data_IF_078863535075
#
_entry.id   IF_078863535075
#
_cell.length_a   1.000
_cell.length_b   1.000
_cell.length_c   1.000
_cell.angle_alpha   90.00
_cell.angle_beta   90.00
_cell.angle_gamma   90.00
#
_symmetry.space_group_name_H-M   'P 1'
#
loop_
_entity.id
_entity.type
_entity.pdbx_description
1 polymer ?
#
# COMPACT_ATOMS: atom_id res chain seq x y z
N UNK A 1 -9.04 -10.17 17.72
CA UNK A 1 -9.15 -10.80 16.22
C UNK A 1 -8.87 -12.47 16.62
N UNK A 2 -8.18 -13.03 16.61
CA UNK A 2 -8.14 -14.44 16.46
C UNK A 2 -9.71 -15.25 17.10
N UNK A 3 -9.87 -14.40 18.81
CA UNK A 3 -10.58 -14.90 19.31
C UNK A 3 -12.48 -14.81 18.52
N UNK A 4 -12.50 -13.86 17.52
CA UNK A 4 -13.68 -13.27 17.16
C UNK A 4 -13.80 -14.38 15.69
N UNK A 5 -12.91 -14.49 15.04
CA UNK A 5 -13.16 -15.37 13.76
C UNK A 5 -12.53 -16.94 14.30
N UNK A 6 -11.91 -17.43 15.56
CA UNK A 6 -11.70 -18.58 15.56
C UNK A 6 -10.16 -18.88 14.40
N UNK A 7 -9.41 -18.10 14.03
CA UNK A 7 -8.06 -18.33 13.20
C UNK A 7 -7.08 -18.67 13.93
N UNK A 8 -6.99 -19.79 13.38
CA UNK A 8 -5.43 -20.54 13.90
C UNK A 8 -4.22 -19.80 14.05
N UNK A 9 -3.53 -19.39 15.41
CA UNK A 9 -2.23 -18.64 15.32
C UNK A 9 -0.97 -18.80 14.57
N UNK A 10 -0.92 -20.52 14.23
CA UNK A 10 0.10 -20.72 13.42
C UNK A 10 0.18 -20.37 11.90
N UNK A 11 0.95 -19.70 12.20
CA UNK A 11 1.20 -19.15 10.33
C UNK A 11 1.95 -20.36 9.77
N UNK A 12 1.26 -20.69 8.42
CA UNK A 12 1.80 -21.60 7.47
C UNK A 12 2.01 -21.11 6.17
N UNK A 13 3.31 -21.27 5.37
CA UNK A 13 3.31 -21.24 4.16
C UNK A 13 3.12 -21.80 3.46
N UNK A 14 1.92 -21.12 2.22
CA UNK A 14 0.66 -22.01 1.90
C UNK A 14 1.44 -21.52 0.24
N UNK A 15 1.98 -22.92 -0.41
CA UNK A 15 2.42 -22.56 -2.15
C UNK A 15 1.88 -23.03 -3.05
N UNK A 16 0.21 -23.02 -2.66
CA UNK A 16 -0.99 -22.89 -3.66
C UNK A 16 -0.59 -22.25 -4.88
N UNK A 17 0.17 -20.75 -4.31
CA UNK A 17 -0.19 -19.77 -5.17
C UNK A 17 0.78 -19.96 -6.30
N UNK A 18 1.88 -20.82 -6.27
CA UNK A 18 3.19 -21.27 -7.11
C UNK A 18 2.75 -22.34 -8.04
N UNK A 19 1.72 -23.40 -7.58
CA UNK A 19 1.39 -24.01 -8.06
C UNK A 19 0.74 -23.94 -9.07
N UNK A 20 -0.75 -23.17 -8.70
CA UNK A 20 -2.06 -22.65 -9.77
C UNK A 20 -1.98 -21.45 -9.97
N UNK A 21 -0.98 -20.18 -9.42
CA UNK A 21 -0.98 -19.34 -10.06
C UNK A 21 -0.37 -18.81 -11.43
N UNK A 22 -0.32 -19.63 -11.91
CA UNK A 22 0.14 -19.64 -13.32
C UNK A 22 -0.88 -18.95 -14.84
N UNK A 23 -1.46 -18.79 -14.69
CA UNK A 23 -2.94 -18.07 -15.46
C UNK A 23 -2.78 -16.41 -14.79
N UNK A 24 -2.13 -16.31 -14.21
CA UNK A 24 -2.32 -14.63 -14.12
C UNK A 24 -1.63 -13.83 -15.82
N UNK A 25 -3.03 -12.97 -16.37
CA UNK A 25 -2.93 -12.49 -17.72
C UNK A 25 -1.49 -11.46 -17.99
N UNK A 26 -0.70 -11.87 -18.79
CA UNK A 26 0.52 -10.95 -18.87
C UNK A 26 -0.08 -9.55 -18.96
N UNK A 27 0.65 -8.99 -18.11
CA UNK A 27 0.62 -7.27 -18.13
C UNK A 27 -0.20 -7.26 -16.96
N UNK A 28 -0.49 -7.78 -15.89
CA UNK A 28 -1.52 -7.67 -15.02
C UNK A 28 -0.89 -7.18 -13.61
N UNK A 29 -1.16 -6.14 -12.95
CA UNK A 29 -1.20 -5.76 -11.33
C UNK A 29 -1.68 -6.37 -10.38
N UNK A 30 -0.99 -6.81 -9.67
CA UNK A 30 -1.43 -8.19 -8.58
C UNK A 30 -1.07 -7.69 -7.47
N UNK A 31 -2.01 -7.62 -6.51
CA UNK A 31 -1.81 -7.09 -4.72
C UNK A 31 -1.56 -8.07 -4.14
N UNK A 32 -0.10 -8.54 -3.74
CA UNK A 32 0.37 -9.28 -2.96
C UNK A 32 0.08 -9.32 -1.40
N UNK A 33 -0.80 -10.59 -0.93
CA UNK A 33 -1.08 -10.44 0.68
C UNK A 33 -2.22 -9.43 0.91
N UNK A 34 -3.11 -9.77 -0.14
CA UNK A 34 -4.49 -9.03 0.11
C UNK A 34 -5.12 -9.32 2.06
N UNK A 35 -5.06 -8.40 2.93
CA UNK A 35 -5.67 -8.62 3.90
C UNK A 35 -4.65 -9.49 4.76
N UNK A 36 -3.14 -8.87 4.43
CA UNK A 36 -1.92 -10.03 5.38
C UNK A 36 -0.94 -8.69 5.72
N UNK A 37 -0.44 -9.19 6.71
CA UNK A 37 0.87 -8.05 6.84
C UNK A 37 2.04 -8.87 6.39
N UNK A 38 2.70 -8.65 5.36
CA UNK A 38 4.34 -9.11 5.04
C UNK A 38 5.55 -9.32 5.61
N UNK A 39 5.71 -7.81 6.06
CA UNK A 39 6.32 -7.38 6.39
C UNK A 39 6.46 -7.17 8.15
N UNK A 40 5.67 -8.03 8.91
CA UNK A 40 5.66 -8.17 10.10
C UNK A 40 7.09 -8.85 10.69
N UNK A 41 7.58 -8.26 11.95
CA UNK A 41 8.90 -9.51 12.43
C UNK A 41 8.24 -11.21 12.86
N UNK A 42 7.06 -11.02 12.36
CA UNK A 42 6.45 -12.79 12.68
C UNK A 42 6.48 -13.57 11.58
N UNK A 43 7.11 -12.81 10.57
CA UNK A 43 6.88 -13.98 8.95
C UNK A 43 8.65 -14.09 9.28
N UNK A 44 8.49 -15.32 8.69
CA UNK A 44 9.85 -15.75 8.61
C UNK A 44 10.87 -15.51 6.74
N UNK A 45 11.74 -14.69 7.18
CA UNK A 45 12.49 -14.21 5.99
C UNK A 45 12.50 -14.57 4.62
N UNK A 46 12.85 -16.16 5.18
CA UNK A 46 12.62 -17.49 4.21
C UNK A 46 11.39 -17.31 3.08
N UNK A 47 10.36 -17.13 3.39
CA UNK A 47 9.07 -16.78 3.17
C UNK A 47 8.99 -15.45 1.58
N UNK A 48 9.57 -14.36 2.55
CA UNK A 48 9.31 -13.10 1.79
C UNK A 48 10.42 -13.57 0.57
N UNK A 49 11.70 -13.70 0.59
CA UNK A 49 12.45 -14.34 -0.08
C UNK A 49 11.73 -15.15 -1.54
N UNK A 50 11.23 -16.26 -0.77
CA UNK A 50 10.53 -17.02 -2.15
C UNK A 50 9.33 -15.76 -2.61
N UNK A 51 8.82 -14.95 -1.67
CA UNK A 51 7.90 -14.01 -2.62
C UNK A 51 8.43 -13.53 -3.99
N UNK A 52 9.51 -12.59 -3.59
CA UNK A 52 10.36 -12.10 -4.23
C UNK A 52 10.87 -12.57 -5.45
N UNK A 53 11.50 -13.70 -5.13
CA UNK A 53 12.25 -14.56 -6.64
C UNK A 53 11.11 -14.93 -7.34
N UNK A 54 9.92 -15.42 -6.95
CA UNK A 54 8.75 -15.59 -7.98
C UNK A 54 8.64 -14.13 -9.15
N UNK A 55 7.95 -13.00 -7.73
CA UNK A 55 8.04 -11.54 -8.30
C UNK A 55 9.37 -11.60 -9.70
N UNK A 56 10.22 -11.47 -9.32
CA UNK A 56 11.18 -11.14 -10.18
C UNK A 56 11.36 -12.25 -11.42
N UNK A 57 11.36 -13.35 -11.10
CA UNK A 57 11.35 -14.38 -12.32
C UNK A 57 9.87 -13.90 -13.07
N UNK A 58 8.87 -13.45 -12.73
CA UNK A 58 7.50 -13.33 -13.48
C UNK A 58 7.30 -11.80 -14.01
N UNK A 59 8.80 -11.19 -14.19
CA UNK A 59 8.80 -10.05 -15.03
C UNK A 59 8.06 -9.25 -15.31
N UNK A 60 7.06 -10.06 -16.63
CA UNK A 60 5.84 -9.41 -17.51
C UNK A 60 4.81 -8.93 -16.09
N UNK A 61 4.88 -8.94 -15.37
CA UNK A 61 3.93 -8.62 -13.96
C UNK A 61 4.28 -7.50 -13.33
N UNK A 62 3.52 -7.02 -12.72
CA UNK A 62 3.33 -5.63 -11.32
C UNK A 62 2.90 -6.64 -10.48
N UNK A 63 3.63 -6.27 -9.15
CA UNK A 63 3.29 -6.76 -7.72
C UNK A 63 2.96 -5.54 -7.01
N UNK A 64 1.78 -5.14 -5.91
CA UNK A 64 1.76 -4.33 -5.46
C UNK A 64 1.87 -4.97 -3.86
N UNK A 65 2.92 -4.53 -3.11
CA UNK A 65 2.81 -4.76 -1.76
C UNK A 65 2.28 -3.66 -0.46
N UNK A 66 1.60 -3.71 0.38
CA UNK A 66 1.43 -2.88 1.22
C UNK A 66 1.56 -3.30 2.56
N UNK A 67 2.11 -2.70 3.71
CA UNK A 67 2.41 -3.04 4.64
C UNK A 67 2.14 -1.72 5.71
N UNK A 68 2.15 -2.14 7.10
CA UNK A 68 1.36 -1.16 8.83
C UNK A 68 2.97 -1.08 9.30
N UNK A 69 3.75 -1.96 8.58
CA UNK A 69 5.50 -2.52 9.11
C UNK A 69 6.23 -1.16 8.65
N UNK A 70 6.30 -0.04 8.04
CA UNK A 70 7.32 0.35 7.00
C UNK A 70 8.55 0.53 7.69
N UNK A 71 9.13 -0.02 9.06
CA UNK A 71 10.12 0.04 9.73
C UNK A 71 11.00 -0.92 9.51
N UNK A 72 10.44 -2.20 8.50
CA UNK A 72 10.86 -3.51 8.26
C UNK A 72 11.13 -3.34 6.53
N UNK A 73 10.61 -2.42 5.72
CA UNK A 73 11.01 -2.74 4.30
C UNK A 73 12.90 -2.06 4.29
N UNK A 74 13.53 -1.79 5.01
CA UNK A 74 14.98 -1.34 4.89
C UNK A 74 15.76 -2.88 4.60
N UNK A 75 15.28 -3.69 5.33
CA UNK A 75 15.84 -4.88 4.79
C UNK A 75 15.79 -5.71 3.70
N UNK A 76 15.15 -5.23 2.99
CA UNK A 76 14.56 -5.85 1.62
C UNK A 76 14.87 -5.23 0.50
N UNK A 77 15.42 -3.84 0.94
CA UNK A 77 16.05 -2.76 -0.22
C UNK A 77 17.26 -3.60 -0.43
N UNK A 78 17.25 -3.32 -2.29
CA UNK A 78 16.20 -3.12 -3.40
C UNK A 78 15.55 -4.22 -3.42
N UNK A 79 14.19 -3.45 -3.55
CA UNK A 79 13.15 -4.03 -4.34
C UNK A 79 13.50 -4.91 -5.54
N UNK A 80 12.75 -6.38 -5.92
CA UNK A 80 12.85 -6.33 -7.33
C UNK A 80 12.06 -5.00 -8.21
N UNK A 81 12.49 -5.05 -10.03
CA UNK A 81 11.81 -4.00 -10.29
C UNK A 81 10.13 -3.61 -10.60
N UNK A 82 9.67 -4.70 -10.84
CA UNK A 82 8.36 -5.07 -10.76
C UNK A 82 7.74 -5.14 -9.54
N UNK A 83 8.34 -4.92 -8.57
CA UNK A 83 7.81 -5.01 -7.28
C UNK A 83 7.31 -3.41 -6.68
N UNK A 84 6.21 -2.91 -6.48
CA UNK A 84 5.34 -1.84 -6.21
C UNK A 84 5.20 -1.95 -4.50
N UNK A 85 5.96 -0.30 -3.72
CA UNK A 85 5.89 -1.12 -2.15
C UNK A 85 5.32 0.09 -1.64
N UNK A 86 4.33 0.18 -0.69
CA UNK A 86 3.59 1.04 -0.57
C UNK A 86 2.83 0.61 1.64
N UNK A 87 3.00 1.79 1.84
CA UNK A 87 2.46 1.86 3.35
C UNK A 87 0.92 2.32 3.40
N UNK A 88 0.55 1.67 4.30
CA UNK A 88 -1.26 1.74 5.05
C UNK A 88 -0.77 3.19 5.83
N UNK A 89 -1.35 4.00 6.00
CA UNK A 89 -1.44 4.75 7.32
C UNK A 89 -3.23 5.51 7.26
N UNK A 90 -3.32 5.48 8.39
CA UNK A 90 -4.83 5.81 9.18
C UNK A 90 -4.69 7.15 9.60
N UNK A 91 -3.54 8.22 9.76
CA UNK A 91 -3.35 9.10 10.95
C UNK A 91 -2.17 9.54 10.29
N UNK A 92 -2.15 11.15 10.16
CA UNK A 92 -0.92 12.32 9.84
C UNK A 92 0.26 11.32 10.42
N UNK A 93 0.72 10.95 11.58
CA UNK A 93 1.89 10.39 12.27
C UNK A 93 2.20 9.09 12.05
N UNK A 94 1.71 8.39 11.35
CA UNK A 94 1.47 7.25 10.34
C UNK A 94 2.08 7.66 8.80
N UNK A 95 1.58 8.11 8.22
CA UNK A 95 1.85 9.29 7.45
C UNK A 95 3.56 9.37 7.24
N UNK A 96 3.79 10.65 8.43
CA UNK A 96 4.95 10.96 7.94
C UNK A 96 6.67 9.67 8.49
N UNK A 97 6.04 8.77 9.18
CA UNK A 97 6.91 7.70 9.29
C UNK A 97 6.32 7.25 8.29
N UNK A 98 5.58 6.83 7.46
CA UNK A 98 5.22 6.05 6.25
C UNK A 98 6.81 6.58 4.82
N UNK A 99 6.34 8.06 4.80
CA UNK A 99 7.00 8.35 4.17
C UNK A 99 8.75 8.70 4.28
N UNK A 100 8.90 8.77 5.44
CA UNK A 100 10.84 8.45 5.92
C UNK A 100 10.97 7.41 5.39
N UNK A 101 10.50 6.35 5.98
CA UNK A 101 10.77 4.69 5.33
C UNK A 101 10.80 4.54 3.71
N UNK A 102 9.60 5.20 3.04
CA UNK A 102 9.49 4.97 1.93
C UNK A 102 10.69 5.62 1.11
N UNK A 103 11.55 6.99 2.11
CA UNK A 103 12.95 7.39 1.52
C UNK A 103 13.91 6.73 1.50
N UNK A 104 13.92 5.61 2.50
CA UNK A 104 15.00 5.29 2.71
C UNK A 104 15.26 3.93 1.90
N UNK A 105 14.26 3.66 1.22
CA UNK A 105 14.41 2.19 0.46
C UNK A 105 14.46 2.48 -1.31
N UNK A 106 15.05 1.66 -1.63
CA UNK A 106 15.02 1.47 -3.49
C UNK A 106 14.37 0.51 -3.86
N UNK A 107 12.60 0.98 -4.60
CA UNK A 107 11.69 0.58 -4.82
C UNK A 107 11.33 1.58 -6.68
N UNK A 108 11.00 0.57 -7.34
CA UNK A 108 10.55 1.41 -8.99
C UNK A 108 8.93 2.36 -8.27
N UNK A 109 8.48 1.91 -7.60
CA UNK A 109 7.13 2.62 -7.68
C UNK A 109 7.02 2.46 -6.22
N UNK A 110 7.01 3.89 -5.28
CA UNK A 110 6.75 3.44 -3.69
C UNK A 110 5.46 4.92 -3.81
N UNK A 111 4.04 4.09 -3.15
CA UNK A 111 2.94 4.24 -2.44
C UNK A 111 2.36 4.64 -1.59
N UNK A 112 1.62 5.13 -1.06
CA UNK A 112 1.20 5.28 0.12
C UNK A 112 -0.34 5.30 0.24
N UNK A 113 -1.17 4.57 0.85
CA UNK A 113 -2.30 4.37 1.40
C UNK A 113 -3.24 4.99 2.27
N UNK A 114 -3.82 5.69 2.12
CA UNK A 114 -4.37 6.63 3.58
C UNK A 114 -5.55 6.65 3.47
N UNK A 115 -5.94 5.73 4.54
CA UNK A 115 -7.59 5.20 5.00
C UNK A 115 -7.70 5.91 6.39
N UNK A 116 -9.00 6.11 6.67
CA UNK A 116 -9.37 7.44 6.42
C UNK A 116 -8.62 8.24 7.76
N UNK A 117 -8.23 9.63 7.84
CA UNK A 117 -7.71 10.30 8.24
C UNK A 117 -8.36 10.47 9.77
N UNK A 118 -8.29 9.67 10.78
CA UNK A 118 -8.72 9.84 12.39
C UNK A 118 -8.88 11.35 12.39
N UNK A 119 -8.08 12.07 12.22
CA UNK A 119 -7.38 13.57 12.79
C UNK A 119 -6.20 14.04 11.36
N UNK A 120 -6.69 14.56 10.16
CA UNK A 120 -5.76 15.50 9.41
C UNK A 120 -6.04 17.04 10.18
N UNK A 121 -5.54 16.74 11.75
CA UNK A 121 -5.30 17.96 12.18
C UNK A 121 -4.22 18.44 11.64
N UNK A 122 -4.08 19.35 11.02
CA UNK A 122 -3.03 20.55 10.59
C UNK A 122 -1.32 20.18 10.54
N UNK A 123 -1.13 20.06 9.38
CA UNK A 123 0.76 19.64 9.59
C UNK A 123 1.19 18.56 9.05
N UNK A 124 0.71 18.19 7.89
CA UNK A 124 1.23 17.49 7.12
C UNK A 124 2.38 18.64 6.40
N UNK A 125 3.68 18.67 6.41
CA UNK A 125 4.50 19.59 5.45
C UNK A 125 4.14 19.81 4.13
N UNK A 126 3.30 20.28 3.52
CA UNK A 126 3.43 21.61 2.85
C UNK A 126 3.40 21.04 1.32
N UNK A 127 3.76 19.87 0.87
CA UNK A 127 3.47 19.06 -0.06
C UNK A 127 4.13 17.86 -0.19
N UNK A 128 3.40 16.68 -0.87
CA UNK A 128 3.93 15.22 -1.01
C UNK A 128 5.70 15.57 -1.02
N UNK A 129 6.28 14.24 -1.09
CA UNK A 129 7.70 14.57 -1.74
C UNK A 129 7.85 14.19 -2.55
N UNK A 130 9.11 14.11 -3.35
CA UNK A 130 9.55 13.91 -4.92
C UNK A 130 9.48 12.13 -4.76
N UNK A 131 9.59 11.76 -4.27
CA UNK A 131 10.04 10.26 -3.91
C UNK A 131 8.74 9.67 -3.83
N UNK A 132 7.73 9.84 -3.66
CA UNK A 132 6.57 9.44 -3.70
C UNK A 132 5.92 9.11 -5.12
N UNK A 133 5.63 8.22 -6.11
CA UNK A 133 5.03 8.05 -7.02
C UNK A 133 3.98 8.14 -6.79
N UNK A 134 2.77 7.56 -5.87
CA UNK A 134 1.45 6.90 -6.49
C UNK A 134 0.89 7.51 -4.68
N UNK A 135 -0.09 7.66 -4.97
CA UNK A 135 -1.43 7.89 -3.74
C UNK A 135 -2.71 7.46 -3.92
N UNK A 136 -3.11 6.41 -2.56
CA UNK A 136 -4.32 6.03 -2.93
C UNK A 136 -5.09 6.23 -1.92
N UNK A 137 -6.55 6.86 -1.71
CA UNK A 137 -7.65 7.30 -0.80
C UNK A 137 -8.50 6.14 -0.78
N UNK A 138 -8.88 5.74 0.48
CA UNK A 138 -9.82 4.70 0.99
C UNK A 138 -10.84 5.68 1.92
N UNK A 139 -11.72 4.94 2.67
CA UNK A 139 -12.35 4.81 3.79
C UNK A 139 -12.27 4.38 4.45
N UNK A 140 -12.67 3.67 5.78
CA UNK A 140 -13.00 2.75 7.11
C UNK A 140 -13.95 2.20 6.26
N UNK A 141 -13.62 0.52 6.22
CA UNK A 141 -14.59 -0.19 5.90
C UNK A 141 -16.04 -0.50 7.15
N UNK A 142 -15.52 -0.74 8.03
CA UNK A 142 -15.88 -0.95 9.63
C UNK A 142 -15.62 -0.19 10.69
N UNK A 143 -16.14 0.81 11.47
CA UNK A 143 -17.99 1.06 11.05
C UNK A 143 -17.40 2.27 9.87
N UNK A 144 -18.01 2.80 9.23
CA UNK A 144 -17.84 3.63 8.03
C UNK A 144 -17.77 4.39 8.22
N UNK A 145 -16.35 5.38 8.11
CA UNK A 145 -16.19 6.71 8.51
C UNK A 145 -15.73 7.48 7.35
N UNK A 146 -16.80 8.20 6.89
CA UNK A 146 -15.83 9.22 5.67
C UNK A 146 -14.60 10.02 6.12
N UNK A 147 -14.19 10.24 5.80
CA UNK A 147 -13.29 11.80 6.07
C UNK A 147 -13.81 12.42 5.98
N UNK A 148 -13.80 14.31 6.34
CA UNK A 148 -14.33 15.43 6.55
C UNK A 148 -13.80 15.62 4.85
N UNK A 149 -14.56 15.87 3.66
CA UNK A 149 -14.42 16.31 2.79
C UNK A 149 -13.41 17.64 2.53
N UNK A 150 -13.05 18.31 3.35
CA UNK A 150 -12.33 19.44 3.58
C UNK A 150 -10.80 18.86 3.65
N UNK A 151 -10.59 17.78 4.34
CA UNK A 151 -9.44 16.85 4.12
C UNK A 151 -9.18 16.83 3.16
N UNK A 152 -10.26 15.54 2.52
CA UNK A 152 -9.84 14.83 1.36
C UNK A 152 -9.77 16.05 0.01
N UNK A 153 -10.17 17.64 0.13
CA UNK A 153 -10.02 18.25 -1.00
C UNK A 153 -8.29 18.71 -0.75
N UNK A 154 -7.81 18.75 0.31
CA UNK A 154 -6.51 19.26 0.32
C UNK A 154 -5.60 18.18 -0.35
N UNK A 155 -5.81 17.10 0.25
CA UNK A 155 -5.34 16.24 0.02
C UNK A 155 -4.78 15.71 -1.61
N UNK A 156 -6.01 15.87 -2.46
CA UNK A 156 -6.14 16.02 -3.78
C UNK A 156 -5.49 17.42 -4.46
N UNK A 157 -5.45 18.15 -3.58
CA UNK A 157 -5.05 19.80 -4.39
C UNK A 157 -3.12 19.68 -4.00
N UNK A 158 -3.05 18.59 -2.59
CA UNK A 158 -1.32 18.57 -2.66
C UNK A 158 -0.66 17.79 -3.47
N UNK A 159 -1.89 16.43 -3.65
CA UNK A 159 -1.58 15.39 -4.74
C UNK A 159 -1.10 16.22 -6.31
N UNK A 160 -2.21 16.78 -6.60
CA UNK A 160 -2.16 17.58 -7.61
C UNK A 160 -0.85 18.40 -7.88
N UNK A 161 -0.34 19.54 -7.01
CA UNK A 161 0.19 20.54 -7.09
C UNK A 161 1.77 19.58 -6.96
N UNK A 162 2.28 18.00 -6.41
CA UNK A 162 3.51 17.33 -6.29
C UNK A 162 3.63 16.84 -7.88
N UNK A 163 2.49 16.36 -8.60
CA UNK A 163 1.99 15.68 -9.50
C UNK A 163 2.04 14.48 -9.12
N UNK A 164 1.44 14.03 -8.32
CA UNK A 164 1.66 12.45 -8.08
C UNK A 164 0.22 12.05 -8.69
N UNK A 165 -0.05 10.84 -9.06
CA UNK A 165 -1.10 10.18 -9.14
C UNK A 165 -2.07 9.39 -8.37
N UNK A 166 -3.63 9.61 -8.44
CA UNK A 166 -4.24 9.53 -7.77
C UNK A 166 -5.07 8.46 -7.87
N UNK A 167 -5.51 7.34 -6.86
CA UNK A 167 -6.55 6.41 -6.88
C UNK A 167 -7.59 6.54 -5.64
N UNK A 168 -8.62 7.13 -5.78
CA UNK A 168 -9.91 6.87 -4.94
C UNK A 168 -10.74 5.86 -4.80
N UNK A 169 -10.36 5.11 -3.87
CA UNK A 169 -11.26 3.82 -3.66
C UNK A 169 -12.90 3.66 -3.24
N UNK A 170 -13.71 2.98 -4.00
CA UNK A 170 -15.35 3.32 -3.33
C UNK A 170 -15.48 2.74 -1.89
N UNK A 171 -15.96 3.38 -1.00
CA UNK A 171 -16.90 3.98 -0.95
C UNK A 171 -16.58 5.80 -1.27
N UNK A 172 -15.53 5.67 -0.72
CA UNK A 172 -15.22 7.12 -0.86
C UNK A 172 -15.40 8.01 -1.91
N UNK A 173 -14.75 7.40 -3.20
CA UNK A 173 -15.32 8.32 -4.50
C UNK A 173 -16.41 8.55 -4.64
N UNK A 174 -17.75 7.68 -4.61
CA UNK A 174 -18.87 8.00 -4.34
C UNK A 174 -19.37 9.13 -3.88
N UNK A 175 -18.68 8.87 -2.53
CA UNK A 175 -19.28 10.00 -1.31
C UNK A 175 -18.82 11.36 -1.72
N UNK A 176 -17.45 11.28 -2.11
CA UNK A 176 -16.80 12.67 -2.47
C UNK A 176 -17.31 13.65 -3.97
N UNK A 177 -18.17 12.90 -4.97
CA UNK A 177 -18.44 12.75 -6.00
C UNK A 177 -17.57 12.97 -7.24
N UNK A 178 -16.11 12.60 -6.63
CA UNK A 178 -15.10 12.45 -7.90
C UNK A 178 -14.47 10.84 -8.03
N UNK A 179 -14.51 10.72 -8.71
CA UNK A 179 -13.89 9.37 -9.64
C UNK A 179 -12.42 9.85 -10.48
N UNK A 180 -11.40 9.07 -9.71
CA UNK A 180 -10.37 9.00 -9.85
C UNK A 180 -9.26 7.67 -10.18
N UNK A 181 -8.97 7.55 -11.00
CA UNK A 181 -8.59 5.79 -10.54
C UNK A 181 -7.40 6.05 -11.51
N UNK A 182 -5.96 6.96 -11.44
CA UNK A 182 -4.79 7.21 -11.84
C UNK A 182 -3.96 5.98 -11.35
N UNK A 183 -3.08 5.58 -12.36
CA UNK A 183 -1.33 4.68 -11.95
C UNK A 183 -0.82 5.25 -12.58
N UNK A 184 0.85 4.83 -11.42
CA UNK A 184 2.23 5.57 -12.09
C UNK A 184 2.21 4.69 -13.21
N UNK A 185 3.00 5.62 -14.04
CA UNK A 185 3.40 5.40 -15.23
C UNK A 185 4.37 4.39 -15.21
#
# INVERSE_FOLDING_TARGET
>A
MYKRFKWNPIIRYDDWVWHNGRNIPKGSKTFVGSMMELFGEWVEPEWLQLIFDYCESASTHTFLFLTKKPENLIKWSPFPKNCWIGVSATNVVMADIALKNLYDIKATVKFLSLEPLLSWQHSIPTSFPPHLDWLILGSRTQPTRHPKLLEVAEIIEDANRAGIPLFIKEPLASHIGIQRQEMPK
#
